data_IF_364620075217
#
_entry.id   IF_364620075217
#
_cell.length_a   1.000
_cell.length_b   1.000
_cell.length_c   1.000
_cell.angle_alpha   90.00
_cell.angle_beta   90.00
_cell.angle_gamma   90.00
#
_symmetry.space_group_name_H-M   'P 1'
#
loop_
_entity.id
_entity.type
_entity.pdbx_description
1 polymer ?
#
# COMPACT_ATOMS: atom_id res chain seq x y z
N UNK A 1 19.86 -1.46 34.48
CA UNK A 1 18.45 -0.57 34.07
C UNK A 1 19.74 0.40 33.55
N UNK A 2 19.68 0.99 32.16
CA UNK A 2 18.85 0.62 30.98
C UNK A 2 19.09 0.35 29.54
N UNK A 3 18.50 -0.12 28.52
CA UNK A 3 19.05 -0.49 27.49
C UNK A 3 17.93 1.19 26.83
N UNK A 4 18.61 2.00 26.57
CA UNK A 4 17.61 3.26 25.80
C UNK A 4 18.27 3.03 23.92
N UNK A 5 17.58 1.85 23.75
CA UNK A 5 17.27 1.52 22.32
C UNK A 5 16.28 2.57 21.65
N UNK A 6 17.67 4.03 21.03
CA UNK A 6 17.33 4.71 20.38
C UNK A 6 16.44 4.01 18.91
N UNK A 7 15.64 4.18 18.62
CA UNK A 7 15.16 4.03 17.12
C UNK A 7 16.23 4.42 16.20
N UNK A 8 17.06 3.39 15.82
CA UNK A 8 17.48 3.70 14.27
C UNK A 8 16.83 4.20 13.35
N UNK A 9 17.01 5.65 12.19
CA UNK A 9 16.06 6.10 11.39
C UNK A 9 16.52 4.66 10.38
N UNK A 10 15.64 4.21 10.74
CA UNK A 10 15.96 2.46 9.86
C UNK A 10 15.32 3.25 8.20
N UNK A 11 15.87 2.82 7.47
CA UNK A 11 16.28 3.10 5.83
C UNK A 11 14.76 2.85 5.75
N UNK A 12 14.09 3.74 4.89
CA UNK A 12 12.84 4.21 4.47
C UNK A 12 12.50 3.10 3.52
N UNK A 13 11.92 2.24 4.05
CA UNK A 13 11.69 0.68 3.92
C UNK A 13 10.36 0.52 3.81
N UNK A 14 9.48 0.43 3.27
CA UNK A 14 8.19 0.05 2.67
C UNK A 14 7.72 -1.37 3.64
N UNK A 15 6.13 -1.02 4.52
CA UNK A 15 6.24 -2.17 5.67
C UNK A 15 5.86 -3.27 4.10
N UNK A 16 6.17 -4.80 5.38
CA UNK A 16 5.99 -5.99 4.35
C UNK A 16 4.11 -5.88 3.91
N UNK A 17 4.19 -6.57 3.06
CA UNK A 17 2.65 -6.74 2.69
C UNK A 17 1.74 -7.27 3.49
N UNK A 18 2.38 -8.52 4.29
CA UNK A 18 1.79 -9.30 5.61
C UNK A 18 1.77 -8.61 6.65
N UNK A 19 2.21 -7.48 6.96
CA UNK A 19 2.50 -6.50 8.19
C UNK A 19 1.26 -5.32 7.92
N UNK A 20 0.99 -5.01 7.10
CA UNK A 20 -0.18 -4.11 6.57
C UNK A 20 -1.54 -5.03 6.35
N UNK A 21 -1.27 -6.29 5.94
CA UNK A 21 -2.81 -7.47 6.18
C UNK A 21 -2.58 -7.17 7.76
N UNK A 22 -2.04 -7.86 8.33
CA UNK A 22 -1.90 -7.97 9.69
C UNK A 22 -2.91 -7.14 10.61
N UNK A 23 -2.30 -5.91 9.95
CA UNK A 23 -2.83 -4.45 11.28
C UNK A 23 -3.96 -4.00 11.04
N UNK A 24 -4.36 -4.31 9.11
CA UNK A 24 -6.06 -4.50 8.79
C UNK A 24 -6.50 -5.64 9.60
N UNK A 25 -6.51 -6.75 9.72
CA UNK A 25 -7.04 -7.80 10.20
C UNK A 25 -7.08 -7.36 11.69
N UNK A 26 -6.31 -6.73 12.32
CA UNK A 26 -6.53 -6.36 13.66
C UNK A 26 -7.25 -5.20 13.78
N UNK A 27 -7.27 -3.99 12.76
CA UNK A 27 -8.46 -3.61 12.62
C UNK A 27 -10.28 -3.85 12.08
N UNK A 28 -10.05 -4.98 12.18
CA UNK A 28 -11.32 -5.67 11.97
C UNK A 28 -11.72 -5.61 10.18
N UNK A 29 -10.59 -5.03 9.41
CA UNK A 29 -11.04 -4.84 8.49
C UNK A 29 -10.07 -6.22 7.47
N UNK A 30 -10.99 -6.57 6.16
CA UNK A 30 -9.67 -7.34 5.04
C UNK A 30 -9.81 -6.41 3.56
N UNK A 31 -9.12 -6.80 2.64
CA UNK A 31 -8.57 -5.92 1.76
C UNK A 31 -10.18 -5.92 0.55
N UNK A 32 -10.79 -7.29 0.78
CA UNK A 32 -12.10 -7.38 -0.21
C UNK A 32 -13.05 -6.88 0.35
N UNK A 33 -13.23 -6.67 2.15
CA UNK A 33 -14.34 -5.95 2.62
C UNK A 33 -14.47 -4.32 2.53
N UNK A 34 -12.33 -3.53 2.83
CA UNK A 34 -12.46 -2.40 2.62
C UNK A 34 -13.19 -2.12 0.77
N UNK A 35 -12.45 -2.45 0.02
CA UNK A 35 -12.88 -2.59 -1.85
C UNK A 35 -14.35 -2.41 -1.63
N UNK A 36 -14.87 -3.36 -0.95
CA UNK A 36 -16.89 -3.35 -1.00
C UNK A 36 -17.38 -2.46 -0.45
N UNK A 37 -16.37 -1.73 0.46
CA UNK A 37 -17.27 -0.70 1.49
C UNK A 37 -16.57 0.93 0.68
N UNK A 38 -15.56 0.80 -0.03
CA UNK A 38 -15.74 2.18 -0.83
C UNK A 38 -16.24 1.82 -2.20
N UNK A 39 -16.83 0.65 -2.72
CA UNK A 39 -17.48 0.81 -3.50
C UNK A 39 -16.76 0.19 -4.67
N UNK A 40 -15.86 -0.36 -4.64
CA UNK A 40 -14.93 -1.05 -5.88
C UNK A 40 -15.31 -2.06 -6.19
N UNK A 41 -16.11 -2.25 -7.57
CA UNK A 41 -16.55 -3.71 -8.19
C UNK A 41 -15.26 -4.91 -8.25
N UNK A 42 -14.05 -4.70 -7.79
CA UNK A 42 -12.98 -6.03 -8.10
C UNK A 42 -12.41 -5.52 -6.45
N UNK A 43 -12.38 -7.12 -5.79
CA UNK A 43 -11.65 -6.92 -4.60
C UNK A 43 -10.50 -6.60 -4.58
N UNK A 44 -9.60 -7.06 -5.74
CA UNK A 44 -8.22 -7.20 -6.02
C UNK A 44 -7.53 -5.55 -6.56
N UNK A 45 -8.78 -4.62 -6.87
CA UNK A 45 -8.30 -3.44 -6.97
C UNK A 45 -7.33 -2.68 -5.70
N UNK A 46 -7.69 -3.16 -4.20
CA UNK A 46 -7.02 -2.97 -3.16
C UNK A 46 -5.57 -3.78 -2.74
N UNK A 47 -5.54 -4.99 -3.00
CA UNK A 47 -4.60 -6.05 -3.31
C UNK A 47 -3.49 -5.35 -4.39
N UNK A 48 -3.98 -4.68 -5.96
CA UNK A 48 -3.24 -3.79 -6.31
C UNK A 48 -2.55 -3.00 -6.31
N UNK A 49 -3.06 -1.90 -4.81
CA UNK A 49 -2.15 -0.90 -4.21
C UNK A 49 -0.76 -1.77 -3.67
N UNK A 50 -0.80 -2.78 -2.93
CA UNK A 50 0.20 -3.11 -2.15
C UNK A 50 1.27 -3.75 -2.98
N UNK A 51 1.20 -3.60 -4.58
CA UNK A 51 2.15 -3.35 -5.85
C UNK A 51 2.36 -2.76 -6.40
N UNK A 52 1.70 -1.73 -6.51
CA UNK A 52 1.88 -1.09 -7.56
C UNK A 52 1.80 0.64 -6.65
N UNK A 53 2.68 1.80 -7.03
CA UNK A 53 2.27 3.01 -6.21
C UNK A 53 0.60 3.19 -6.75
N UNK A 54 -0.29 3.17 -5.61
CA UNK A 54 -1.68 3.92 -5.89
C UNK A 54 -2.02 4.54 -4.96
N UNK A 55 -1.60 6.03 -5.13
CA UNK A 55 -1.78 6.92 -4.08
C UNK A 55 -3.88 6.88 -3.34
N UNK A 56 -4.74 6.44 -4.17
CA UNK A 56 -5.61 6.65 -3.60
C UNK A 56 -6.01 5.23 -3.00
N UNK A 57 -5.34 4.08 -3.22
CA UNK A 57 -5.96 2.96 -2.71
C UNK A 57 -4.71 2.89 -1.12
N UNK A 58 -3.56 3.34 -1.47
CA UNK A 58 -2.62 3.47 -0.04
C UNK A 58 -3.38 4.55 0.94
N UNK A 59 -4.27 5.42 0.69
CA UNK A 59 -4.98 6.06 1.27
C UNK A 59 -5.78 5.25 2.19
N UNK A 60 -6.64 4.65 1.07
CA UNK A 60 -7.79 4.08 1.86
C UNK A 60 -7.33 2.75 2.63
N UNK A 61 -6.28 2.45 2.33
CA UNK A 61 -5.70 1.44 3.33
C UNK A 61 -5.02 1.86 4.71
N UNK A 62 -4.71 2.99 4.57
CA UNK A 62 -4.00 3.69 5.98
C UNK A 62 -5.14 4.37 6.55
N UNK A 63 -5.81 4.54 5.87
CA UNK A 63 -6.84 5.24 6.81
C UNK A 63 -8.18 3.51 7.44
N UNK A 64 -8.17 2.77 7.18
CA UNK A 64 -8.88 1.77 7.70
C UNK A 64 -7.98 1.22 8.57
N UNK A 65 -6.45 1.62 9.20
CA UNK A 65 -5.12 0.88 9.75
C UNK A 65 -5.63 2.20 10.83
N UNK A 66 -5.84 3.91 10.63
CA UNK A 66 -5.63 4.55 10.96
C UNK A 66 -4.32 5.57 11.41
N UNK A 67 -3.50 5.22 10.16
CA UNK A 67 -2.37 5.71 10.26
C UNK A 67 -2.15 6.71 8.68
N UNK A 68 -0.92 7.14 8.86
CA UNK A 68 -0.86 8.26 7.60
C UNK A 68 -0.44 6.84 6.42
N UNK A 69 -0.90 7.42 4.83
CA UNK A 69 0.24 6.51 3.93
C UNK A 69 1.51 6.39 3.55
N UNK A 70 1.79 7.61 3.83
CA UNK A 70 3.82 7.62 4.33
C UNK A 70 4.28 7.14 5.09
N UNK A 71 3.77 6.55 6.07
CA UNK A 71 4.24 5.99 7.74
C UNK A 71 4.17 4.35 6.80
N UNK A 72 3.21 3.94 6.32
CA UNK A 72 3.18 2.38 5.68
C UNK A 72 4.25 2.43 4.16
N UNK A 73 4.10 3.32 3.47
CA UNK A 73 5.17 3.65 2.35
C UNK A 73 5.85 4.86 2.50
N UNK A 74 7.03 5.00 3.34
CA UNK A 74 7.91 6.32 3.65
C UNK A 74 8.66 5.87 2.03
N UNK A 75 9.01 4.93 1.49
CA UNK A 75 10.08 5.34 0.17
C UNK A 75 9.01 5.47 -1.11
N UNK A 76 7.87 5.73 -0.65
CA UNK A 76 6.68 6.44 -1.91
C UNK A 76 6.21 7.63 -1.56
N UNK A 77 6.79 8.02 -0.64
CA UNK A 77 6.49 9.56 0.42
C UNK A 77 7.60 10.60 0.25
N UNK A 78 8.49 9.80 0.56
CA UNK A 78 9.94 10.57 1.23
C UNK A 78 10.46 10.81 -0.49
N UNK A 79 10.30 10.74 -1.63
CA UNK A 79 11.03 11.39 -2.91
C UNK A 79 10.42 13.09 -2.96
N UNK A 80 11.77 13.40 -2.02
CA UNK A 80 11.88 14.99 -2.78
C UNK A 80 11.99 15.28 -3.73
N UNK A 81 10.84 16.31 -4.65
CA UNK A 81 10.56 16.95 -5.46
C UNK A 81 10.85 15.64 -7.05
N UNK A 82 10.06 16.04 -7.80
CA UNK A 82 9.18 15.93 -9.24
C UNK A 82 9.36 14.91 -9.73
N UNK A 83 8.07 14.88 -10.54
CA UNK A 83 7.50 13.92 -11.66
C UNK A 83 7.78 12.25 -11.89
N UNK A 84 6.67 11.70 -12.02
CA UNK A 84 6.88 10.71 -12.25
C UNK A 84 5.76 10.01 -13.00
N UNK A 85 4.79 11.10 -13.18
CA UNK A 85 3.33 10.44 -13.53
C UNK A 85 2.98 9.84 -15.30
N UNK A 86 4.38 8.97 -15.70
CA UNK A 86 3.46 9.09 -17.30
C UNK A 86 4.64 7.26 -16.78
N UNK A 87 4.40 6.19 -16.45
CA UNK A 87 4.57 4.69 -17.38
C UNK A 87 3.30 3.78 -17.02
N UNK A 88 2.50 4.05 -17.68
CA UNK A 88 1.55 3.08 -18.01
C UNK A 88 1.93 2.29 -19.15
N UNK A 89 3.06 1.52 -19.37
CA UNK A 89 3.03 0.67 -20.52
C UNK A 89 2.58 -0.71 -19.74
N UNK A 90 1.15 -1.23 -20.17
CA UNK A 90 0.56 -1.89 -20.26
C UNK A 90 0.87 -2.73 -21.94
N UNK A 91 1.75 -3.71 -21.03
CA UNK A 91 2.03 -4.70 -22.36
C UNK A 91 0.85 -5.51 -22.10
N UNK A 92 -0.32 -5.60 -23.06
CA UNK A 92 -1.61 -6.84 -23.19
C UNK A 92 -1.05 -7.48 -24.00
N UNK A 93 0.27 -7.96 -23.81
CA UNK A 93 0.36 -9.59 -24.96
C UNK A 93 -0.06 -10.72 -23.84
N UNK A 94 -1.43 -11.12 -23.97
CA UNK A 94 -2.18 -12.45 -23.75
C UNK A 94 -2.49 -13.08 -24.96
N UNK A 95 -1.50 -14.12 -26.07
CA UNK A 95 -2.20 -14.71 -26.83
C UNK A 95 -2.93 -16.20 -26.07
N UNK A 96 -3.77 -16.88 -27.32
CA UNK A 96 -4.43 -17.32 -27.11
C UNK A 96 -5.99 -17.84 -26.91
N UNK A 97 -6.79 -17.79 -27.88
CA UNK A 97 -7.49 -19.36 -28.17
C UNK A 97 -8.28 -19.00 -29.18
N UNK A 98 -8.24 -20.15 -30.05
CA UNK A 98 -9.21 -20.63 -31.13
C UNK A 98 -9.14 -20.49 -32.74
#
# INVERSE_FOLDING_TARGET
>A
MTKSSSPKKAALKDWHRADIVAELRKAGWSLRRLATHHGYASPTTLTNALARPWPKGERIIAEAIGIDAATIWPSRYHAKGTTGARKGHRDTNRRNAA
#
